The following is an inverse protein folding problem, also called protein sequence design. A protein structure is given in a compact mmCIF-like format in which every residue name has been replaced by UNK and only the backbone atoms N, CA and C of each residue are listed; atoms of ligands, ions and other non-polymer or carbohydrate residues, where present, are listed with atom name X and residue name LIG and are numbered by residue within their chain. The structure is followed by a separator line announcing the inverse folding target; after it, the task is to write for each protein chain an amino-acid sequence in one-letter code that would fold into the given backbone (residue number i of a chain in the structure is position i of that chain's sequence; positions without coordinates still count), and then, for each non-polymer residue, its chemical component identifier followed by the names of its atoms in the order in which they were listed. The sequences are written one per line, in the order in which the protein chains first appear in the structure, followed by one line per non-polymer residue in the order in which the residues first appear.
data_IF_681570601403
#
_entry.id   IF_681570601403
#
_cell.length_a   1.000
_cell.length_b   1.000
_cell.length_c   1.000
_cell.angle_alpha   90.00
_cell.angle_beta   90.00
_cell.angle_gamma   90.00
#
_symmetry.space_group_name_H-M   'P 1'
#
loop_
_entity.id
_entity.type
_entity.pdbx_description
1 polymer ?
#
# COMPACT_ATOMS: atom_id res chain seq x y z
N UNK A 1 10.52 -7.25 -0.43
CA UNK A 1 11.14 -7.01 0.61
C UNK A 1 10.77 -5.27 1.26
N UNK A 2 10.96 -4.80 2.18
CA UNK A 2 10.15 -3.45 2.49
C UNK A 2 11.28 -2.28 2.72
N UNK A 3 11.65 -1.87 1.81
CA UNK A 3 12.45 -0.03 1.84
C UNK A 3 11.77 0.83 2.24
N UNK A 4 10.27 0.82 2.58
CA UNK A 4 9.44 2.20 2.62
C UNK A 4 8.93 2.22 3.96
N UNK A 5 9.08 1.48 4.91
CA UNK A 5 8.28 2.59 6.09
C UNK A 5 9.05 3.36 6.75
N UNK A 6 8.17 4.74 6.85
CA UNK A 6 9.22 5.94 7.22
C UNK A 6 9.20 6.01 8.80
N UNK A 7 8.27 4.92 9.38
CA UNK A 7 8.34 5.21 10.76
C UNK A 7 9.52 5.54 11.99
N UNK A 8 9.31 6.47 12.38
CA UNK A 8 10.76 7.11 13.47
C UNK A 8 11.33 5.84 14.29
N UNK A 9 10.48 4.72 14.56
CA UNK A 9 11.33 3.55 15.51
C UNK A 9 11.93 2.19 14.49
N UNK A 10 11.42 2.60 13.28
CA UNK A 10 11.93 1.19 11.93
C UNK A 10 12.98 2.02 11.49
N UNK A 11 13.14 3.50 11.30
CA UNK A 11 14.35 4.00 10.72
C UNK A 11 15.30 4.14 11.59
N UNK A 12 14.93 4.79 12.60
CA UNK A 12 16.44 4.96 13.73
C UNK A 12 16.92 3.33 13.88
N UNK A 13 16.75 2.40 13.73
CA UNK A 13 17.50 0.98 13.78
C UNK A 13 17.95 0.66 12.23
N UNK A 14 18.25 1.64 11.55
CA UNK A 14 18.76 1.70 10.03
C UNK A 14 17.63 0.68 9.11
N UNK A 15 16.44 0.85 9.25
CA UNK A 15 15.54 -0.27 8.34
C UNK A 15 14.35 0.48 7.82
N UNK A 16 13.77 -0.05 7.33
CA UNK A 16 12.58 0.26 6.23
C UNK A 16 13.24 1.15 5.49
N UNK A 17 12.97 2.70 5.17
CA UNK A 17 13.21 3.46 4.59
C UNK A 17 14.58 4.59 5.24
N UNK A 18 15.28 3.68 5.77
CA UNK A 18 16.44 4.55 6.97
C UNK A 18 17.49 3.70 5.22
N UNK A 19 17.31 2.56 5.16
CA UNK A 19 17.96 2.36 4.10
C UNK A 19 18.45 3.10 2.50
N UNK A 20 17.22 4.21 2.64
CA UNK A 20 17.78 5.02 1.40
C UNK A 20 18.93 5.85 1.41
N UNK A 21 19.53 6.00 2.58
CA UNK A 21 20.44 6.74 3.13
C UNK A 21 21.96 6.19 2.35
N UNK A 22 21.87 4.65 2.16
CA UNK A 22 22.97 3.79 1.36
C UNK A 22 22.49 2.94 0.72
N UNK A 23 22.16 2.99 -0.48
CA UNK A 23 22.12 2.46 -1.46
C UNK A 23 23.07 0.96 -1.80
N UNK A 24 24.13 1.33 -1.33
CA UNK A 24 24.88 0.49 -1.10
C UNK A 24 24.80 -1.22 0.07
N UNK A 25 24.37 -0.52 1.27
CA UNK A 25 23.72 -1.22 1.90
C UNK A 25 22.47 -1.89 1.53
N UNK A 26 21.48 -1.09 0.92
CA UNK A 26 20.04 -1.73 0.14
C UNK A 26 20.23 -2.87 -0.77
N UNK A 27 21.52 -2.42 -1.72
CA UNK A 27 22.00 -3.89 -2.60
C UNK A 27 22.36 -5.01 -2.39
N UNK A 28 23.38 -4.92 -1.14
CA UNK A 28 23.72 -6.05 -0.32
C UNK A 28 22.92 -6.55 -0.03
N UNK A 29 22.10 -6.02 0.99
CA UNK A 29 20.58 -6.88 2.03
C UNK A 29 19.64 -7.50 0.82
N UNK A 30 19.31 -7.09 -0.77
CA UNK A 30 18.50 -7.18 -1.92
C UNK A 30 19.16 -8.78 -2.38
N UNK A 31 20.50 -8.33 -2.59
CA UNK A 31 21.22 -9.84 -3.09
C UNK A 31 21.79 -10.90 -1.57
N UNK A 32 21.68 -10.77 -1.16
CA UNK A 32 21.57 -11.66 0.52
C UNK A 32 20.25 -12.29 0.21
N UNK A 33 18.99 -11.73 0.08
CA UNK A 33 17.65 -12.36 0.01
C UNK A 33 17.40 -13.23 -1.26
N UNK A 34 18.01 -12.72 -2.04
CA UNK A 34 17.61 -12.89 -3.47
C UNK A 34 18.74 -14.20 -3.86
N UNK A 35 19.47 -14.33 -3.40
CA UNK A 35 20.42 -15.31 -3.30
C UNK A 35 20.17 -17.01 -2.11
N UNK A 36 19.21 -16.48 -1.60
CA UNK A 36 18.90 -17.26 -0.13
C UNK A 36 17.40 -18.04 -0.78
N UNK A 37 16.90 -17.42 -1.94
CA UNK A 37 15.40 -18.17 -2.33
C UNK A 37 15.50 -18.37 -3.48
N UNK A 38 14.54 -19.63 -4.06
CA UNK A 38 14.09 -19.62 -5.68
C UNK A 38 12.87 -19.06 -5.92
N UNK A 39 12.11 -18.37 -4.39
CA UNK A 39 10.86 -17.10 -4.78
C UNK A 39 11.33 -15.88 -5.50
N UNK A 40 10.56 -15.60 -6.40
CA UNK A 40 10.19 -14.34 -6.89
C UNK A 40 10.73 -13.05 -5.73
N UNK A 41 11.84 -12.41 -5.82
CA UNK A 41 11.64 -11.06 -4.96
C UNK A 41 11.31 -9.85 -5.39
N UNK A 42 10.76 -8.87 -4.46
CA UNK A 42 10.19 -7.95 -5.19
C UNK A 42 10.45 -7.28 -3.84
N UNK A 43 10.94 -5.96 -4.42
CA UNK A 43 11.09 -4.52 -3.32
C UNK A 43 10.16 -3.41 -3.56
N UNK A 44 9.59 -2.99 -2.19
CA UNK A 44 8.86 -2.05 -2.01
C UNK A 44 9.31 -0.45 -1.24
N UNK A 45 10.11 0.82 -1.55
CA UNK A 45 10.47 1.96 -1.58
C UNK A 45 10.02 2.66 -1.61
N UNK A 46 10.63 4.27 -1.09
CA UNK A 46 10.17 5.95 -1.52
C UNK A 46 11.00 6.37 -2.62
N UNK A 47 10.72 7.17 -3.14
CA UNK A 47 11.56 8.33 -3.78
C UNK A 47 12.73 8.45 -3.08
N UNK A 48 13.23 8.58 -2.01
CA UNK A 48 14.59 9.05 -1.55
C UNK A 48 14.17 9.30 0.21
N UNK A 49 15.24 9.53 0.82
CA UNK A 49 15.02 10.19 2.00
C UNK A 49 14.25 11.71 2.19
N UNK A 50 15.14 12.24 1.71
CA UNK A 50 13.74 13.91 1.80
C UNK A 50 13.97 14.38 0.13
N UNK A 51 13.61 15.64 -0.43
CA UNK A 51 13.96 16.28 -0.99
C UNK A 51 14.73 15.99 -2.02
N UNK A 52 15.69 16.68 -1.32
CA UNK A 52 17.72 16.97 -1.76
C UNK A 52 18.23 15.74 -1.85
N UNK A 53 17.66 14.62 -1.49
CA UNK A 53 18.43 13.75 -1.65
C UNK A 53 17.46 11.95 -2.31
N UNK A 54 16.79 12.74 -3.45
CA UNK A 54 15.99 11.64 -4.12
C UNK A 54 16.87 11.20 -4.95
N UNK A 55 16.74 9.58 -5.39
CA UNK A 55 17.78 8.37 -5.62
C UNK A 55 16.84 7.50 -6.58
N UNK A 56 16.03 7.54 -6.32
CA UNK A 56 14.79 6.20 -7.38
C UNK A 56 14.98 5.90 -8.14
N UNK A 57 15.83 6.87 -9.55
CA UNK A 57 16.19 6.44 -10.19
C UNK A 57 17.34 5.36 -10.77
N UNK A 58 18.34 5.37 -9.64
CA UNK A 58 19.60 4.87 -9.50
C UNK A 58 19.55 3.82 -8.41
N UNK A 59 18.66 4.15 -7.28
CA UNK A 59 17.88 2.54 -7.23
C UNK A 59 17.44 1.84 -7.29
N UNK A 60 16.56 2.26 -8.63
CA UNK A 60 15.87 1.45 -9.55
C UNK A 60 16.72 0.39 -10.39
N UNK A 61 17.40 1.05 -11.12
CA UNK A 61 18.43 0.35 -12.00
C UNK A 61 19.38 -1.02 -10.80
N UNK A 62 19.80 -0.76 -9.93
CA UNK A 62 20.85 -1.70 -8.89
C UNK A 62 20.34 -2.10 -8.13
N UNK A 63 18.84 -2.13 -7.88
CA UNK A 63 17.87 -2.98 -7.50
C UNK A 63 17.51 -4.35 -8.43
N UNK A 64 17.59 -3.76 -9.84
CA UNK A 64 17.35 -4.48 -10.90
C UNK A 64 18.43 -6.09 -11.17
N UNK A 65 19.61 -4.79 -11.07
CA UNK A 65 20.35 -5.83 -11.53
C UNK A 65 21.04 -6.56 -10.20
N UNK A 66 20.61 -6.42 -8.50
CA UNK A 66 20.70 -7.21 -7.59
C UNK A 66 19.79 -8.45 -7.82
N UNK A 67 18.77 -8.54 -8.61
CA UNK A 67 17.95 -9.95 -9.53
C UNK A 67 16.14 -9.77 -8.99
N UNK A 68 15.88 -8.10 -8.29
CA UNK A 68 14.69 -8.46 -7.97
C UNK A 68 13.28 -8.41 -9.50
N UNK A 69 12.04 -9.40 -8.88
CA UNK A 69 11.68 -9.11 -9.72
C UNK A 69 10.46 -8.39 -10.36
N UNK A 70 10.22 -7.15 -9.21
CA UNK A 70 9.38 -6.07 -9.88
C UNK A 70 9.69 -5.09 -8.49
N UNK A 71 9.32 -3.77 -8.70
CA UNK A 71 9.58 -2.30 -8.30
C UNK A 71 8.77 -1.87 -7.61
N UNK A 72 8.33 -1.53 -6.34
CA UNK A 72 6.93 -0.82 -6.00
C UNK A 72 7.43 0.54 -5.43
N UNK A 73 6.67 1.33 -6.16
CA UNK A 73 7.38 3.32 -5.64
C UNK A 73 6.56 4.19 -4.88
N UNK A 74 6.51 4.11 -3.91
CA UNK A 74 5.68 4.92 -3.47
C UNK A 74 6.29 6.33 -3.76
N UNK A 75 5.52 7.29 -4.33
CA UNK A 75 5.89 8.67 -4.75
C UNK A 75 5.66 9.76 -4.09
N UNK A 76 6.48 9.27 -2.59
CA UNK A 76 6.77 10.50 -2.02
C UNK A 76 8.23 9.86 -1.26
N UNK A 77 8.87 11.14 -0.79
CA UNK A 77 10.34 10.74 0.04
C UNK A 77 9.87 10.83 1.56
N UNK A 78 11.15 9.56 2.45
CA UNK A 78 10.74 9.41 3.77
C UNK A 78 10.07 10.51 4.57
N UNK A 79 10.73 11.55 4.38
CA UNK A 79 10.30 13.23 4.95
C UNK A 79 9.30 14.03 5.15
N UNK A 80 8.38 13.33 4.06
CA UNK A 80 7.25 13.63 3.87
C UNK A 80 6.19 13.16 4.58
N UNK A 81 6.89 12.00 4.36
CA UNK A 81 5.78 10.47 5.24
C UNK A 81 4.48 10.38 4.23
N UNK A 82 3.23 11.47 5.02
CA UNK A 82 2.32 10.95 4.37
C UNK A 82 1.52 12.68 3.82
N UNK A 83 2.63 13.40 3.86
CA UNK A 83 2.07 15.37 3.76
C UNK A 83 2.29 15.58 2.54
N UNK A 84 1.55 16.65 1.93
CA UNK A 84 1.84 16.93 0.19
C UNK A 84 1.24 15.90 -0.26
N UNK A 85 1.65 15.77 -1.81
CA UNK A 85 1.13 15.30 -2.88
C UNK A 85 1.92 14.26 -3.47
N UNK A 86 1.63 12.98 -3.81
CA UNK A 86 2.49 11.52 -4.37
C UNK A 86 3.12 12.52 -5.96
N UNK A 87 4.25 12.45 -5.72
CA UNK A 87 5.32 12.68 -7.40
C UNK A 87 5.41 11.51 -8.20
N UNK A 88 4.17 11.30 -8.88
CA UNK A 88 4.05 10.14 -9.73
C UNK A 88 5.20 10.39 -11.15
N UNK A 89 5.90 11.56 -11.14
CA UNK A 89 7.04 12.00 -12.56
C UNK A 89 7.56 11.04 -12.19
N UNK A 90 8.27 10.98 -11.49
CA UNK A 90 9.84 10.04 -10.87
C UNK A 90 9.38 8.58 -11.45
N UNK A 91 7.71 7.94 -11.38
CA UNK A 91 7.93 6.94 -11.62
C UNK A 91 7.62 6.39 -13.27
N UNK A 92 7.07 7.87 -13.99
CA UNK A 92 6.98 7.97 -15.27
C UNK A 92 8.60 7.69 -15.71
N UNK A 93 9.39 8.91 -15.27
CA UNK A 93 10.84 8.65 -15.61
C UNK A 93 11.33 7.31 -15.29
N UNK A 94 10.86 6.68 -14.71
CA UNK A 94 11.81 5.16 -14.02
C UNK A 94 11.25 4.24 -15.46
N UNK A 95 9.72 4.07 -15.87
CA UNK A 95 9.09 3.83 -16.50
C UNK A 95 9.57 3.80 -18.60
N UNK A 96 9.91 5.04 -18.24
CA UNK A 96 10.48 5.54 -19.53
C UNK A 96 12.23 5.04 -19.73
N UNK A 97 12.54 4.71 -19.11
CA UNK A 97 14.07 3.95 -18.77
C UNK A 97 14.24 3.09 -19.90
N UNK A 98 15.13 3.16 -20.63
CA UNK A 98 14.74 1.77 -21.58
C UNK A 98 16.28 0.75 -20.92
N UNK A 99 16.50 1.02 -19.93
CA UNK A 99 17.44 0.28 -19.36
C UNK A 99 16.86 -0.32 -17.48
N UNK A 100 15.41 -0.31 -17.76
CA UNK A 100 14.64 -0.61 -16.61
C UNK A 100 13.68 -1.69 -17.60
N UNK A 101 13.73 -3.25 -17.26
CA UNK A 101 12.89 -4.10 -17.73
C UNK A 101 11.93 -4.90 -17.14
N UNK A 102 12.02 -4.54 -15.45
CA UNK A 102 11.69 -5.05 -14.40
C UNK A 102 9.89 -4.38 -14.34
N UNK A 103 8.86 -4.97 -14.50
CA UNK A 103 7.28 -4.32 -13.68
C UNK A 103 8.05 -3.05 -12.78
N UNK A 104 7.31 -2.11 -13.02
CA UNK A 104 7.44 -0.98 -11.78
C UNK A 104 5.94 -0.43 -11.68
N UNK A 105 5.87 -1.07 -10.06
CA UNK A 105 3.99 -0.23 -9.55
C UNK A 105 4.46 0.49 -8.96
N UNK A 106 3.51 1.80 -9.40
CA UNK A 106 3.38 3.12 -8.92
C UNK A 106 2.50 2.83 -7.43
N UNK A 107 2.56 3.95 -6.73
CA UNK A 107 2.10 3.72 -4.89
C UNK A 107 1.58 5.09 -4.49
N UNK A 108 0.88 5.94 -4.25
CA UNK A 108 0.41 7.00 -3.72
C UNK A 108 -0.53 7.64 -3.62
N UNK A 109 -1.99 8.01 -3.16
CA UNK A 109 -2.78 8.81 -3.34
C UNK A 109 -3.71 8.49 -4.14
N UNK A 110 -3.64 7.14 -4.90
CA UNK A 110 -5.14 6.32 -5.77
C UNK A 110 -6.05 6.38 -4.52
N UNK A 111 -7.12 6.49 -4.38
CA UNK A 111 -8.14 6.69 -3.68
C UNK A 111 -9.14 6.39 -4.58
N UNK A 112 -9.66 6.27 -5.85
CA UNK A 112 -10.48 6.49 -6.82
C UNK A 112 -10.18 5.70 -8.24
N UNK A 113 -11.38 5.13 -8.71
CA UNK A 113 -11.43 4.73 -9.73
C UNK A 113 -10.81 5.40 -11.30
N UNK A 114 -11.31 6.76 -10.97
CA UNK A 114 -11.23 7.82 -12.04
C UNK A 114 -9.31 8.15 -11.70
N UNK A 115 -9.26 8.63 -10.43
CA UNK A 115 -7.76 8.90 -10.33
C UNK A 115 -6.86 7.65 -11.13
N UNK A 116 -7.27 6.13 -10.51
CA UNK A 116 -6.60 5.26 -10.85
C UNK A 116 -6.34 5.01 -12.10
N UNK A 117 -7.24 5.24 -13.58
CA UNK A 117 -7.30 5.59 -14.47
C UNK A 117 -6.50 6.56 -15.31
N UNK A 118 -6.34 7.58 -14.47
CA UNK A 118 -6.17 8.92 -15.23
C UNK A 118 -4.35 8.82 -14.73
N UNK A 119 -3.92 7.96 -13.74
CA UNK A 119 -2.90 7.95 -13.08
C UNK A 119 -2.16 6.59 -14.03
N UNK A 120 -3.01 5.92 -14.44
CA UNK A 120 -2.37 4.31 -15.43
C UNK A 120 -1.89 5.36 -16.61
N UNK A 121 -3.07 5.96 -17.08
CA UNK A 121 -2.72 7.00 -18.82
C UNK A 121 -1.76 7.61 -18.62
N UNK A 122 -1.25 8.66 -17.77
CA UNK A 122 -0.31 9.77 -17.83
C UNK A 122 1.08 9.08 -17.24
N UNK A 123 1.02 7.64 -16.39
CA UNK A 123 2.91 7.17 -15.90
C UNK A 123 2.66 6.02 -16.37
N UNK A 124 1.89 5.58 -16.62
CA UNK A 124 2.29 4.37 -17.48
C UNK A 124 2.80 3.13 -16.98
N UNK A 125 2.45 2.72 -15.97
CA UNK A 125 3.28 2.15 -14.98
C UNK A 125 2.52 0.61 -15.29
N UNK A 126 2.86 -0.61 -14.62
CA UNK A 126 2.83 -1.87 -14.76
C UNK A 126 1.76 -1.74 -14.28
N UNK A 127 1.36 -1.20 -13.18
CA UNK A 127 0.50 -1.63 -11.85
C UNK A 127 0.68 -1.01 -10.65
N UNK A 128 -0.18 -0.63 -10.27
CA UNK A 128 -1.06 0.01 -8.47
C UNK A 128 -0.53 -0.20 -7.83
N UNK A 129 -0.50 -0.01 -6.86
CA UNK A 129 -0.74 -0.63 -5.29
C UNK A 129 -1.14 0.62 -4.59
N UNK A 130 -2.93 0.18 -4.09
CA UNK A 130 -3.20 1.08 -3.40
C UNK A 130 -3.12 0.78 -2.07
N UNK A 131 -3.21 1.91 -0.83
CA UNK A 131 -2.93 1.60 0.09
C UNK A 131 -3.92 2.25 1.11
N UNK A 132 -4.23 3.19 2.12
CA UNK A 132 -4.63 3.97 2.70
C UNK A 132 -6.85 3.80 2.30
N UNK A 133 -7.16 4.22 0.63
CA UNK A 133 -8.19 3.82 0.72
C UNK A 133 -8.44 2.42 0.54
N UNK A 134 -8.12 1.33 0.61
CA UNK A 134 -8.22 0.45 0.59
C UNK A 134 -8.92 -0.29 2.06
N UNK A 135 -8.25 0.41 2.93
CA UNK A 135 -8.73 -0.10 4.49
C UNK A 135 -10.13 0.35 4.95
N UNK A 136 -11.01 -0.70 5.39
CA UNK A 136 -12.14 -0.42 5.58
C UNK A 136 -12.62 -0.20 4.16
N UNK A 137 -12.45 -0.12 2.94
CA UNK A 137 -13.02 0.12 1.44
C UNK A 137 -12.47 -1.02 1.08
N UNK A 138 -12.81 -2.53 0.60
CA UNK A 138 -11.65 -3.34 -0.14
C UNK A 138 -12.47 -3.39 -1.47
N UNK A 139 -13.93 -2.68 -1.54
CA UNK A 139 -14.37 -2.74 -2.90
C UNK A 139 -13.95 -1.71 -4.14
N UNK A 140 -13.10 -1.15 -3.43
CA UNK A 140 -11.67 0.11 -4.08
C UNK A 140 -11.27 -0.72 -5.98
N UNK A 141 -11.37 -1.78 -5.31
CA UNK A 141 -10.23 -2.90 -6.25
C UNK A 141 -11.51 -3.17 -7.37
N UNK A 142 -12.04 -3.83 -7.14
CA UNK A 142 -13.18 -4.02 -8.07
C UNK A 142 -13.75 -2.92 -8.84
N UNK A 143 -14.55 -1.91 -7.83
CA UNK A 143 -14.34 -0.37 -8.89
C UNK A 143 -13.49 -0.27 -9.63
N UNK A 144 -12.42 -0.31 -9.31
CA UNK A 144 -11.10 -0.35 -9.98
C UNK A 144 -10.76 -0.79 -12.12
N UNK A 145 -11.30 -2.10 -11.91
CA UNK A 145 -11.24 -2.91 -12.64
C UNK A 145 -12.32 -2.73 -13.35
N UNK A 146 -13.64 -2.61 -12.83
CA UNK A 146 -14.62 -2.08 -13.46
C UNK A 146 -14.73 -1.04 -14.48
N UNK A 147 -14.08 0.14 -13.64
CA UNK A 147 -14.11 1.47 -14.53
C UNK A 147 -13.00 1.39 -15.54
N UNK A 148 -12.23 0.87 -15.33
CA UNK A 148 -11.08 0.36 -16.68
C UNK A 148 -11.57 -0.49 -17.48
N UNK A 149 -12.87 -1.43 -17.91
CA UNK A 149 -13.32 -1.79 -18.73
C UNK A 149 -14.32 -1.29 -19.19
N UNK A 150 -15.41 -0.78 -18.46
CA UNK A 150 -16.78 0.02 -18.82
C UNK A 150 -16.84 1.82 -18.96
N UNK A 151 -15.60 2.37 -18.69
CA UNK A 151 -15.81 3.62 -18.09
C UNK A 151 -16.63 3.71 -17.30
N UNK A 152 -17.56 3.29 -16.32
CA UNK A 152 -19.05 3.33 -15.64
C UNK A 152 -18.74 2.64 -13.97
N UNK A 153 -19.26 3.62 -13.56
CA UNK A 153 -18.76 3.67 -11.75
C UNK A 153 -19.72 2.33 -11.45
N UNK A 154 -19.13 1.61 -10.12
CA UNK A 154 -19.98 0.34 -9.72
C UNK A 154 -21.17 1.03 -8.33
N UNK A 155 -21.98 1.43 -8.69
CA UNK A 155 -22.99 1.23 -6.81
C UNK A 155 -22.18 1.09 -5.72
N UNK A 156 -22.39 2.39 -4.83
CA UNK A 156 -21.56 2.30 -3.50
C UNK A 156 -22.13 1.02 -2.83
N UNK A 157 -21.36 0.42 -2.11
CA UNK A 157 -21.60 -0.66 -1.29
C UNK A 157 -22.62 0.13 -0.16
N UNK A 158 -23.92 -1.10 0.02
CA UNK A 158 -25.01 -0.47 1.22
C UNK A 158 -24.16 -0.91 2.51
N UNK A 159 -24.82 -0.91 3.32
CA UNK A 159 -24.82 -0.73 4.65
C UNK A 159 -24.46 -2.59 5.24
N UNK A 160 -25.71 -2.89 3.94
CA UNK A 160 -25.53 -4.87 4.41
C UNK A 160 -24.45 -4.97 3.87
N UNK A 161 -23.92 -4.79 3.17
CA UNK A 161 -23.04 -5.22 2.12
C UNK A 161 -21.02 -4.36 3.29
N UNK A 162 -21.26 -3.45 4.32
CA UNK A 162 -20.28 -3.47 5.08
C UNK A 162 -20.34 -4.23 6.16
N UNK A 163 -21.43 -4.21 6.51
CA UNK A 163 -21.24 -4.88 7.30
C UNK A 163 -21.20 -6.66 7.61
N UNK A 164 -21.17 -7.20 6.58
CA UNK A 164 -20.74 -8.65 5.81
C UNK A 164 -19.35 -8.41 5.88
N UNK A 165 -18.81 -7.73 5.48
CA UNK A 165 -17.49 -7.52 4.81
C UNK A 165 -16.66 -7.18 6.06
N UNK A 166 -17.38 -6.40 7.22
CA UNK A 166 -16.78 -6.30 8.15
C UNK A 166 -16.74 -7.31 9.14
N UNK A 167 -18.03 -8.39 9.44
CA UNK A 167 -18.14 -9.45 10.27
C UNK A 167 -17.15 -10.76 9.73
N UNK A 168 -17.24 -10.81 8.31
CA UNK A 168 -15.97 -12.02 7.50
C UNK A 168 -14.77 -11.18 7.90
N UNK A 169 -14.24 -10.14 8.07
CA UNK A 169 -12.74 -9.60 8.48
C UNK A 169 -12.38 -9.96 9.73
N UNK A 170 -13.73 -10.09 10.66
CA UNK A 170 -13.74 -10.05 12.15
C UNK A 170 -13.52 -11.49 12.41
N UNK A 171 -14.60 -12.43 11.51
CA UNK A 171 -14.22 -13.85 11.77
C UNK A 171 -12.20 -14.22 11.14
N UNK A 172 -12.12 -13.67 9.84
CA UNK A 172 -10.68 -14.13 9.64
C UNK A 172 -9.68 -13.74 10.50
N UNK A 173 -10.13 -12.37 11.62
CA UNK A 173 -9.11 -11.96 12.29
C UNK A 173 -8.77 -13.21 13.26
N UNK A 174 -10.04 -13.35 13.84
CA UNK A 174 -10.24 -14.46 15.48
C UNK A 174 -9.48 -15.93 14.90
N UNK A 175 -10.16 -16.17 13.75
CA UNK A 175 -9.09 -17.73 13.51
C UNK A 175 -7.53 -17.32 13.59
N UNK A 176 -7.12 -16.54 12.86
CA UNK A 176 -5.73 -16.35 12.80
C UNK A 176 -5.48 -16.12 14.13
N UNK A 177 -5.78 -15.38 15.33
CA UNK A 177 -5.05 -14.80 15.67
C UNK A 177 -5.35 -15.14 16.97
N UNK A 178 -6.63 -15.64 17.40
CA UNK A 178 -7.57 -15.96 18.45
C UNK A 178 -8.98 -15.01 18.44
N UNK A 179 -9.93 -15.68 18.87
CA UNK A 179 -11.03 -14.72 18.87
C UNK A 179 -10.69 -13.37 19.66
N UNK A 180 -10.36 -13.54 21.09
CA UNK A 180 -10.03 -12.13 21.61
C UNK A 180 -9.21 -11.38 21.48
N UNK A 181 -7.77 -11.18 20.60
CA UNK A 181 -6.99 -10.55 20.22
C UNK A 181 -7.20 -10.07 18.89
N UNK A 182 -8.03 -10.82 17.98
CA UNK A 182 -8.48 -10.68 16.89
C UNK A 182 -9.61 -9.46 16.72
N UNK A 183 -10.71 -9.61 17.70
CA UNK A 183 -11.69 -9.02 17.74
C UNK A 183 -11.03 -7.48 18.41
N UNK A 184 -9.97 -7.29 19.48
CA UNK A 184 -9.19 -6.35 19.82
C UNK A 184 -8.41 -5.36 18.78
N UNK A 185 -7.85 -6.15 17.65
CA UNK A 185 -7.39 -5.42 16.90
C UNK A 185 -8.47 -5.27 15.85
N UNK A 186 -9.56 -5.44 15.52
CA UNK A 186 -10.38 -5.30 14.93
C UNK A 186 -11.23 -3.59 14.88
N UNK A 187 -10.39 -3.44 16.31
CA UNK A 187 -11.47 -2.07 16.72
C UNK A 187 -11.15 -0.82 15.37
N UNK A 188 -9.61 -0.99 15.27
CA UNK A 188 -8.91 0.15 14.07
C UNK A 188 -9.53 0.07 13.37
N UNK A 189 -10.74 -0.83 12.32
CA UNK A 189 -10.68 -0.66 11.39
C UNK A 189 -12.36 -0.47 11.27
N UNK A 190 -13.17 -0.58 12.44
CA UNK A 190 -14.65 -0.43 12.39
C UNK A 190 -14.86 0.90 11.64
N UNK A 191 -14.36 1.73 12.15
CA UNK A 191 -14.62 3.34 11.56
C UNK A 191 -14.40 3.97 10.56
N UNK A 192 -13.68 2.79 9.99
CA UNK A 192 -13.25 3.03 8.10
C UNK A 192 -14.01 2.24 7.72
N UNK A 193 -14.29 1.24 7.89
CA UNK A 193 -15.44 0.37 7.11
C UNK A 193 -16.87 1.48 6.91
N UNK A 194 -17.45 2.32 8.19
CA UNK A 194 -18.38 2.68 8.16
C UNK A 194 -18.48 4.44 8.14
N UNK A 195 -17.31 4.55 7.53
CA UNK A 195 -16.86 6.04 6.62
C UNK A 195 -17.72 7.10 5.93
N UNK A 196 -18.81 7.81 6.07
CA UNK A 196 -19.87 8.40 5.82
C UNK A 196 -20.63 8.05 5.51
N UNK A 197 -21.20 7.09 6.52
CA UNK A 197 -22.26 6.45 7.03
C UNK A 197 -23.12 7.40 8.47
N UNK A 198 -24.00 8.23 8.12
CA UNK A 198 -24.86 8.89 9.03
C UNK A 198 -24.92 8.21 10.35
N UNK A 199 -24.95 8.44 11.70
CA UNK A 199 -25.03 7.78 12.36
C UNK A 199 -24.58 7.00 13.12
N UNK A 200 -23.49 6.38 12.34
CA UNK A 200 -22.92 5.77 12.66
C UNK A 200 -21.69 5.63 14.63
N UNK A 201 -21.69 7.12 14.38
CA UNK A 201 -21.16 7.30 15.99
C UNK A 201 -21.63 6.56 17.09
N UNK A 202 -23.03 6.50 17.16
CA UNK A 202 -23.98 5.96 17.96
C UNK A 202 -23.81 4.49 18.18
N UNK A 203 -23.14 3.89 16.91
CA UNK A 203 -22.81 2.41 16.93
C UNK A 203 -21.70 1.83 17.39
N UNK A 204 -20.32 3.08 16.82
CA UNK A 204 -19.19 2.54 16.96
C UNK A 204 -18.61 2.07 18.41
N UNK A 205 -19.33 2.83 19.51
CA UNK A 205 -18.95 2.53 21.24
C UNK A 205 -19.46 0.55 21.54
N UNK A 206 -20.76 0.28 20.84
CA UNK A 206 -21.05 -1.22 20.51
C UNK A 206 -19.83 -1.78 20.25
N UNK A 207 -19.75 -1.65 18.82
CA UNK A 207 -18.60 -2.31 18.24
C UNK A 207 -17.13 -2.76 18.68
N UNK A 208 -16.87 -0.90 19.68
CA UNK A 208 -15.35 -1.49 20.38
C UNK A 208 -16.03 -2.03 21.21
N UNK A 209 -16.47 -2.51 22.43
CA UNK A 209 -17.27 -3.29 23.24
C UNK A 209 -16.65 -4.81 22.91
N UNK A 210 -16.99 -5.30 21.34
CA UNK A 210 -17.15 -6.57 21.01
C UNK A 210 -16.00 -7.18 21.08
N UNK A 211 -16.11 -8.67 22.18
CA UNK A 211 -14.69 -9.45 22.39
C UNK A 211 -15.61 -10.64 22.39
N UNK A 212 -16.58 -11.57 21.60
CA UNK A 212 -16.52 -12.51 20.93
C UNK A 212 -17.42 -12.35 19.66
N UNK A 213 -17.60 -13.10 18.99
CA UNK A 213 -17.76 -13.41 17.65
C UNK A 213 -19.52 -13.84 17.38
N UNK A 214 -19.89 -14.16 18.76
CA UNK A 214 -21.39 -14.11 19.09
C UNK A 214 -21.81 -12.94 19.24
N UNK A 215 -21.35 -11.59 19.85
CA UNK A 215 -21.95 -10.48 20.18
C UNK A 215 -21.55 -9.68 18.71
N UNK A 216 -20.66 -9.76 17.86
CA UNK A 216 -21.08 -9.41 16.27
C UNK A 216 -22.24 -9.60 15.36
#
# INVERSE_FOLDING_TARGET
INFGCPVKKVVSKGAGAGVLKDVDLMVRLTKAVVNSTHLPVTVKTRLGWDVDTINIEEVALRLQDAGIKALTIHARTRSQMYKGEADWEYISKIKQNPNIEIPIFGNGDIDSPEKALEYKQKYACDGMMIGRAAIGYPWIFNEIKHFFETGEKLPEPTISDRLLAVKQHAEWSAEWKGERLGLIEMRQHYSNYFRGISHFKEFKTKFLQVLSLEEF
#
